data_IF_064322800624
#
_entry.id   IF_064322800624
#
_cell.length_a   1.000
_cell.length_b   1.000
_cell.length_c   1.000
_cell.angle_alpha   90.00
_cell.angle_beta   90.00
_cell.angle_gamma   90.00
#
_symmetry.space_group_name_H-M   'P 1'
#
loop_
_entity.id
_entity.type
_entity.pdbx_description
1 polymer ?
#
# COMPACT_ATOMS: atom_id res chain seq x y z
N UNK A 1 34.35 64.69 -8.35
CA UNK A 1 33.24 65.58 -8.09
C UNK A 1 32.91 65.70 -9.88
N UNK A 2 31.30 65.07 -10.13
CA UNK A 2 30.38 65.28 -10.83
C UNK A 2 30.19 63.71 -11.33
N UNK A 3 29.05 63.13 -11.25
CA UNK A 3 27.68 62.76 -11.02
C UNK A 3 27.54 62.53 -12.55
N UNK A 4 26.64 61.62 -13.15
CA UNK A 4 25.49 61.33 -13.45
C UNK A 4 25.05 60.04 -14.57
N UNK A 5 24.87 59.04 -14.40
CA UNK A 5 23.70 58.32 -14.90
C UNK A 5 23.27 58.10 -16.65
N UNK A 6 23.76 56.73 -16.80
CA UNK A 6 22.43 56.31 -17.68
C UNK A 6 22.81 54.87 -17.89
N UNK A 7 21.45 54.41 -17.53
CA UNK A 7 20.96 53.33 -17.21
C UNK A 7 21.52 51.97 -18.45
N UNK A 8 21.49 50.81 -17.84
CA UNK A 8 21.19 49.72 -18.67
C UNK A 8 21.02 48.56 -17.78
N UNK A 9 19.50 48.23 -16.85
CA UNK A 9 19.11 46.64 -16.71
C UNK A 9 18.96 46.19 -18.13
N UNK A 10 19.81 45.13 -18.33
CA UNK A 10 19.61 43.91 -18.94
C UNK A 10 19.30 42.76 -18.44
N UNK A 11 18.18 42.47 -18.69
CA UNK A 11 17.03 41.55 -18.08
C UNK A 11 17.81 40.23 -18.99
N UNK A 12 18.59 39.32 -18.34
CA UNK A 12 18.57 37.54 -18.97
C UNK A 12 17.99 37.10 -18.12
N UNK A 13 16.81 36.90 -18.24
CA UNK A 13 15.76 36.20 -18.62
C UNK A 13 16.19 35.20 -20.04
N UNK A 14 17.13 33.89 -19.29
CA UNK A 14 17.44 32.62 -19.93
C UNK A 14 17.45 31.86 -19.54
N UNK A 15 16.90 30.67 -18.73
CA UNK A 15 16.52 29.92 -19.65
C UNK A 15 17.87 28.37 -18.47
N UNK A 16 17.09 27.42 -17.83
CA UNK A 16 16.52 26.26 -18.51
C UNK A 16 15.39 25.66 -17.48
N UNK A 17 14.72 25.29 -17.84
CA UNK A 17 13.32 24.29 -17.01
C UNK A 17 14.71 22.89 -17.07
N UNK A 18 15.33 23.00 -16.06
CA UNK A 18 16.59 21.28 -15.96
C UNK A 18 14.61 20.42 -15.39
N UNK A 19 13.98 20.02 -16.85
CA UNK A 19 13.21 19.12 -15.98
C UNK A 19 13.23 18.13 -15.57
N UNK A 20 12.46 17.57 -14.25
CA UNK A 20 12.39 16.31 -13.54
C UNK A 20 11.53 15.35 -14.77
N UNK A 21 12.91 15.26 -14.87
CA UNK A 21 13.40 14.32 -16.00
C UNK A 21 14.40 12.85 -15.12
N UNK A 22 13.86 13.17 -13.82
CA UNK A 22 14.37 11.85 -13.17
C UNK A 22 13.18 11.27 -11.87
N UNK A 23 12.03 11.10 -12.20
CA UNK A 23 11.16 10.40 -11.69
C UNK A 23 10.47 9.35 -12.44
N UNK A 24 11.33 8.70 -13.28
CA UNK A 24 10.49 7.12 -14.13
C UNK A 24 12.04 6.68 -14.00
N UNK A 25 13.07 6.74 -12.99
CA UNK A 25 13.77 5.63 -13.12
C UNK A 25 12.77 3.78 -12.71
N UNK A 26 13.36 3.17 -13.76
CA UNK A 26 12.26 2.40 -14.26
C UNK A 26 11.00 2.04 -13.47
N UNK A 27 10.19 2.14 -13.71
CA UNK A 27 8.88 1.14 -14.12
C UNK A 27 9.62 0.10 -14.60
N UNK A 28 10.32 -1.17 -14.12
CA UNK A 28 11.20 -2.45 -14.37
C UNK A 28 10.13 -3.56 -14.40
N UNK A 29 9.35 -3.63 -15.31
CA UNK A 29 8.37 -4.79 -15.60
C UNK A 29 7.31 -4.27 -14.62
N UNK A 30 6.22 -4.02 -14.95
CA UNK A 30 4.69 -3.95 -14.22
C UNK A 30 4.89 -5.02 -12.74
N UNK A 31 4.10 -4.43 -11.23
CA UNK A 31 3.87 -5.39 -10.77
C UNK A 31 3.12 -4.86 -9.98
N UNK A 32 2.62 -5.42 -8.84
CA UNK A 32 1.81 -4.67 -7.97
C UNK A 32 2.05 -4.37 -6.89
N UNK A 33 1.33 -3.11 -6.78
CA UNK A 33 1.87 -1.97 -5.88
C UNK A 33 1.03 -1.88 -4.52
N UNK A 34 0.80 -1.88 -3.17
CA UNK A 34 -0.19 -1.78 -2.38
C UNK A 34 0.13 -0.28 -1.50
N UNK A 35 -1.01 0.74 -1.17
CA UNK A 35 -1.02 1.46 -0.28
C UNK A 35 -1.70 0.77 0.66
N UNK A 36 -1.96 1.28 1.97
CA UNK A 36 -2.14 1.19 2.72
C UNK A 36 -1.65 1.86 4.21
N UNK A 37 -3.17 2.35 4.49
CA UNK A 37 -3.04 3.46 5.37
C UNK A 37 -4.31 2.65 6.81
N UNK A 38 -3.87 2.86 7.37
CA UNK A 38 -4.06 2.44 9.27
C UNK A 38 -5.05 3.57 9.56
N UNK A 39 -6.50 2.66 9.53
CA UNK A 39 -8.05 3.60 9.38
C UNK A 39 -8.49 3.63 11.34
N UNK A 40 -8.10 2.29 12.33
CA UNK A 40 -8.80 2.21 13.48
C UNK A 40 -7.90 1.40 14.01
N UNK A 41 -8.11 0.79 15.25
CA UNK A 41 -7.86 0.07 16.46
C UNK A 41 -8.66 -0.22 17.07
N UNK A 42 -9.16 -1.69 17.46
CA UNK A 42 -10.27 -2.13 18.61
C UNK A 42 -10.11 -3.36 19.06
N UNK A 43 -11.25 -4.16 18.74
CA UNK A 43 -11.50 -5.56 19.72
C UNK A 43 -12.28 -6.06 18.76
N UNK A 44 -12.04 -7.35 18.63
CA UNK A 44 -12.70 -8.83 18.28
C UNK A 44 -12.80 -9.52 19.32
N UNK A 45 -14.58 -9.91 19.23
CA UNK A 45 -15.06 -11.10 20.68
C UNK A 45 -15.89 -12.32 19.62
N UNK A 46 -15.07 -13.52 19.62
CA UNK A 46 -15.77 -14.66 18.75
C UNK A 46 -16.62 -15.09 19.72
N UNK A 47 -18.14 -15.28 19.87
CA UNK A 47 -19.51 -15.83 20.68
C UNK A 47 -18.86 -17.51 20.75
N UNK A 48 -18.90 -17.95 19.82
CA UNK A 48 -18.44 -19.51 19.64
C UNK A 48 -17.42 -20.31 20.28
N UNK A 49 -16.07 -19.75 20.51
CA UNK A 49 -15.11 -19.65 21.37
C UNK A 49 -15.06 -19.16 22.75
N UNK A 50 -15.27 -17.99 23.20
CA UNK A 50 -15.52 -16.58 23.84
C UNK A 50 -14.78 -16.36 23.61
N UNK A 51 -13.11 -16.43 23.05
CA UNK A 51 -12.27 -15.10 22.31
C UNK A 51 -11.85 -14.26 22.06
N UNK A 52 -11.33 -13.03 23.39
CA UNK A 52 -11.28 -11.98 22.59
C UNK A 52 -9.97 -11.80 22.26
N UNK A 53 -9.86 -10.39 20.36
CA UNK A 53 -8.86 -10.67 19.65
C UNK A 53 -8.17 -9.00 19.92
N UNK A 54 -7.44 -8.32 19.88
CA UNK A 54 -7.30 -7.36 19.49
C UNK A 54 -7.31 -6.97 18.07
N UNK A 55 -8.07 -5.98 17.24
CA UNK A 55 -8.04 -5.85 16.15
C UNK A 55 -7.63 -4.42 15.73
N UNK A 56 -6.88 -4.31 14.48
CA UNK A 56 -6.82 -3.30 13.70
C UNK A 56 -7.38 -3.44 12.23
N UNK A 57 -7.69 -2.47 11.34
CA UNK A 57 -8.31 -1.85 10.15
C UNK A 57 -7.25 -0.79 9.26
N UNK A 58 -7.16 -1.45 8.18
CA UNK A 58 -6.54 -0.76 7.00
C UNK A 58 -7.44 -0.42 6.11
N UNK A 59 -6.74 0.64 5.21
CA UNK A 59 -7.65 1.32 4.10
C UNK A 59 -6.66 0.99 3.27
N UNK A 60 -6.79 -0.12 2.33
CA UNK A 60 -5.95 -0.37 1.25
C UNK A 60 -6.42 -0.37 -0.26
N UNK A 61 -5.55 0.34 -0.95
CA UNK A 61 -5.07 0.48 -2.41
C UNK A 61 -4.01 -0.70 -3.09
N UNK A 62 -4.89 -1.83 -3.94
CA UNK A 62 -4.29 -2.61 -4.67
C UNK A 62 -4.05 -2.05 -6.08
N UNK A 63 -2.79 -1.89 -6.59
CA UNK A 63 -2.52 -1.51 -7.76
C UNK A 63 -1.84 -2.52 -9.07
N UNK A 64 -2.82 -2.87 -9.55
CA UNK A 64 -1.97 -4.33 -10.97
C UNK A 64 -1.54 -3.49 -11.90
N UNK A 65 -0.16 -3.02 -11.79
CA UNK A 65 0.01 -2.62 -12.82
C UNK A 65 1.21 -3.24 -13.55
N UNK A 66 1.01 -4.40 -13.33
CA UNK A 66 1.61 -5.92 -14.46
C UNK A 66 0.61 -6.11 -15.45
N UNK A 67 1.35 -6.72 -16.36
CA UNK A 67 0.33 -6.98 -17.95
C UNK A 67 -0.21 -8.50 -17.19
N UNK A 68 -0.48 -8.91 -15.90
CA UNK A 68 -1.24 -10.36 -15.83
C UNK A 68 -2.30 -9.81 -14.85
N UNK A 69 -3.64 -11.02 -15.01
CA UNK A 69 -4.48 -10.69 -14.23
C UNK A 69 -3.75 -11.25 -12.62
N UNK A 70 -4.75 -10.62 -11.70
CA UNK A 70 -4.97 -11.40 -10.11
C UNK A 70 -6.26 -12.06 -10.24
N UNK A 71 -6.30 -13.64 -9.80
CA UNK A 71 -7.61 -14.01 -10.48
C UNK A 71 -7.63 -15.08 -8.46
N UNK A 72 -8.05 -13.78 -7.64
CA UNK A 72 -8.60 -14.66 -6.38
C UNK A 72 -9.85 -15.99 -6.36
N UNK A 73 -9.85 -16.44 -5.71
CA UNK A 73 -10.60 -18.11 -5.80
C UNK A 73 -10.31 -18.91 -4.49
N UNK A 74 -10.60 -19.55 -4.62
CA UNK A 74 -10.70 -21.01 -3.42
C UNK A 74 -9.56 -21.22 -3.84
N UNK A 75 -8.62 -22.23 -4.63
CA UNK A 75 -7.34 -22.46 -4.63
C UNK A 75 -6.47 -21.33 -5.13
N UNK A 76 -6.59 -20.52 -5.30
CA UNK A 76 -5.81 -19.19 -5.12
C UNK A 76 -6.41 -17.87 -4.16
N UNK A 77 -6.25 -18.17 -2.70
CA UNK A 77 -6.75 -16.91 -2.15
C UNK A 77 -5.96 -16.17 -2.04
N UNK A 78 -6.70 -14.71 -1.99
CA UNK A 78 -5.62 -13.42 -1.89
C UNK A 78 -6.06 -13.45 -0.16
N UNK A 79 -4.82 -12.86 0.32
CA UNK A 79 -4.43 -11.97 1.94
C UNK A 79 -3.43 -11.57 1.69
N UNK A 80 -3.52 -10.54 2.56
CA UNK A 80 -2.41 -9.58 3.43
C UNK A 80 -1.76 -9.72 4.73
N UNK A 81 -0.84 -9.50 4.76
CA UNK A 81 0.02 -9.64 6.01
C UNK A 81 0.54 -8.33 6.38
N UNK A 82 -0.04 -8.03 7.62
CA UNK A 82 0.98 -6.97 8.69
C UNK A 82 1.98 -7.80 8.55
N UNK A 83 3.41 -6.64 8.82
CA UNK A 83 4.80 -7.75 8.85
C UNK A 83 5.35 -5.63 9.30
N UNK A 84 6.71 -6.62 10.15
CA UNK A 84 7.43 -5.59 10.21
C UNK A 84 9.37 -6.00 10.12
N UNK A 85 9.83 -5.67 9.81
CA UNK A 85 11.32 -5.81 9.76
C UNK A 85 12.15 -6.87 10.27
N UNK A 86 11.50 -7.36 11.29
CA UNK A 86 12.35 -8.67 11.88
C UNK A 86 11.08 -9.94 11.59
N UNK A 87 10.58 -9.99 10.40
CA UNK A 87 10.22 -11.03 10.37
C UNK A 87 8.91 -11.74 11.13
N UNK A 88 8.11 -10.76 11.69
CA UNK A 88 6.80 -11.44 12.23
C UNK A 88 6.19 -10.81 11.31
N UNK A 89 4.93 -11.37 11.28
CA UNK A 89 4.02 -11.65 10.52
C UNK A 89 2.29 -11.45 11.16
N UNK A 90 1.26 -11.11 10.92
CA UNK A 90 -0.09 -11.54 10.95
C UNK A 90 -0.57 -11.28 9.88
N UNK A 91 -1.36 -12.58 8.94
CA UNK A 91 -2.54 -13.21 8.35
C UNK A 91 -3.57 -11.84 8.02
N UNK A 92 -4.34 -11.24 7.35
CA UNK A 92 -5.52 -10.60 7.71
C UNK A 92 -6.34 -11.72 7.71
N UNK A 93 -7.33 -11.19 8.71
CA UNK A 93 -8.66 -12.16 9.08
C UNK A 93 -9.77 -11.70 8.19
N UNK A 94 -10.39 -10.45 7.77
CA UNK A 94 -10.90 -9.78 7.16
C UNK A 94 -10.57 -9.26 5.88
N UNK A 95 -11.39 -8.96 4.91
CA UNK A 95 -11.25 -8.40 3.60
C UNK A 95 -12.58 -8.02 2.77
N UNK A 96 -12.87 -6.84 2.64
CA UNK A 96 -13.49 -6.36 1.88
C UNK A 96 -13.97 -7.14 0.56
N UNK A 97 -15.54 -7.62 0.92
CA UNK A 97 -15.42 -8.52 -0.33
C UNK A 97 -15.58 -7.94 -2.18
N UNK A 98 -15.90 -6.98 -2.24
CA UNK A 98 -15.01 -6.16 -3.54
C UNK A 98 -13.53 -6.30 -4.42
N UNK A 99 -13.10 -6.19 -2.90
CA UNK A 99 -11.33 -6.31 -3.02
C UNK A 99 -10.81 -8.16 -3.48
N UNK A 100 -12.10 -9.08 -3.35
CA UNK A 100 -11.64 -10.55 -3.61
C UNK A 100 -11.85 -10.55 -5.23
N UNK A 101 -12.72 -9.36 -5.72
CA UNK A 101 -12.50 -9.90 -6.94
C UNK A 101 -11.52 -9.89 -8.32
N UNK A 102 -11.36 -10.44 -9.48
CA UNK A 102 -10.37 -10.26 -10.24
C UNK A 102 -9.86 -8.71 -10.75
N UNK A 103 -8.52 -9.16 -10.35
CA UNK A 103 -7.90 -7.55 -11.74
C UNK A 103 -8.06 -7.89 -12.90
N UNK A 104 -7.90 -7.46 -13.31
CA UNK A 104 -7.37 -7.10 -14.52
C UNK A 104 -6.31 -6.20 -14.80
N UNK A 105 -4.98 -6.38 -16.01
CA UNK A 105 -4.35 -5.73 -15.81
C UNK A 105 -4.59 -4.71 -15.72
N UNK A 106 -3.67 -3.24 -15.15
CA UNK A 106 -3.91 -1.59 -14.86
C UNK A 106 -5.12 -1.67 -14.16
N UNK A 107 -5.57 -2.32 -13.35
CA UNK A 107 -7.04 -2.54 -12.51
C UNK A 107 -5.96 -2.35 -10.99
N UNK A 108 -6.84 -0.99 -10.38
CA UNK A 108 -7.15 -1.21 -8.77
C UNK A 108 -7.95 -1.11 -8.31
N UNK A 109 -8.08 -1.25 -6.88
CA UNK A 109 -9.26 -1.33 -5.99
C UNK A 109 -8.48 -0.98 -4.44
N UNK A 110 -9.85 -0.36 -3.65
CA UNK A 110 -9.54 0.36 -2.84
C UNK A 110 -10.14 -0.16 -1.61
N UNK A 111 -10.27 -1.41 -0.53
CA UNK A 111 -11.10 -1.79 0.60
C UNK A 111 -10.66 -1.43 1.86
N UNK A 112 -11.36 -2.19 2.93
CA UNK A 112 -10.89 -3.01 3.83
C UNK A 112 -10.22 -3.46 4.10
N UNK A 113 -9.14 -4.00 5.04
CA UNK A 113 -8.39 -5.35 5.43
C UNK A 113 -8.47 -5.26 6.58
N UNK A 114 -8.22 -6.30 7.59
CA UNK A 114 -8.70 -6.39 9.19
C UNK A 114 -7.90 -7.90 9.12
N UNK A 115 -7.15 -7.41 10.50
CA UNK A 115 -6.20 -7.99 11.35
C UNK A 115 -6.70 -8.30 12.83
N UNK A 116 -6.54 -9.32 13.45
CA UNK A 116 -7.13 -9.75 14.28
C UNK A 116 -5.99 -10.69 15.20
N UNK A 117 -5.54 -10.68 16.47
CA UNK A 117 -4.85 -11.50 16.74
C UNK A 117 -5.37 -11.26 18.26
N UNK A 118 -4.20 -12.52 18.98
CA UNK A 118 -4.62 -12.34 20.69
C UNK A 118 -3.19 -11.63 21.31
N UNK A 119 -2.68 -11.40 20.49
CA UNK A 119 -0.75 -10.96 20.74
C UNK A 119 -0.97 -9.72 20.21
N UNK A 120 -0.78 -8.42 21.29
CA UNK A 120 -0.52 -6.95 21.51
C UNK A 120 -0.11 -6.67 20.06
N UNK A 121 0.85 -7.04 19.48
CA UNK A 121 1.61 -6.45 18.63
C UNK A 121 0.93 -6.17 16.99
N UNK A 122 0.20 -6.85 17.18
CA UNK A 122 -0.67 -6.58 16.02
C UNK A 122 -1.08 -5.57 15.85
N UNK A 123 -1.24 -4.24 16.51
CA UNK A 123 -1.72 -2.83 17.25
C UNK A 123 -0.92 -1.82 16.10
N UNK A 124 0.56 -2.25 16.71
CA UNK A 124 1.48 -1.72 16.21
C UNK A 124 2.57 -2.11 15.09
N UNK A 125 1.93 -2.97 14.11
CA UNK A 125 2.76 -3.22 12.85
C UNK A 125 2.74 -2.45 11.90
N UNK A 126 3.85 -2.24 11.11
CA UNK A 126 4.05 -0.52 10.38
C UNK A 126 3.76 -0.69 9.16
N UNK A 127 3.83 -1.79 8.76
CA UNK A 127 3.78 -2.41 7.08
C UNK A 127 2.43 -3.45 6.61
N UNK A 128 2.30 -2.98 5.27
CA UNK A 128 1.04 -4.37 4.91
C UNK A 128 1.70 -4.78 3.58
N UNK A 129 1.66 -5.86 3.22
CA UNK A 129 1.96 -6.54 2.17
C UNK A 129 1.09 -7.54 1.55
N UNK A 130 0.98 -8.17 0.34
CA UNK A 130 0.13 -8.53 -0.95
C UNK A 130 0.27 -10.04 -0.56
N UNK A 131 -0.27 -10.92 -0.49
CA UNK A 131 -0.19 -12.32 -1.12
C UNK A 131 -1.19 -12.95 -1.31
N UNK A 132 -0.80 -14.28 -2.25
CA UNK A 132 -1.79 -14.80 -3.11
C UNK A 132 -1.14 -16.29 -3.13
N UNK A 133 -2.11 -17.31 -2.87
CA UNK A 133 -1.84 -18.97 -3.40
C UNK A 133 -1.30 -19.36 -2.17
N UNK A 134 -0.45 -19.91 -2.52
CA UNK A 134 0.31 -20.53 -1.14
C UNK A 134 1.14 -19.44 -0.58
N UNK A 135 1.48 -18.24 -0.85
CA UNK A 135 1.34 -17.39 -0.03
C UNK A 135 0.35 -16.84 1.43
N UNK A 136 -0.46 -17.02 1.01
CA UNK A 136 -1.46 -17.28 2.24
C UNK A 136 -1.44 -18.69 3.02
N UNK A 137 -0.50 -19.09 2.81
CA UNK A 137 -0.53 -20.59 3.73
C UNK A 137 1.12 -20.58 4.65
N UNK A 138 1.28 -19.81 4.83
CA UNK A 138 2.52 -19.10 5.33
C UNK A 138 1.90 -18.17 6.02
N UNK A 139 1.51 -18.02 7.20
CA UNK A 139 1.33 -17.51 8.78
C UNK A 139 2.15 -17.23 9.68
#
# INVERSE_FOLDING_TARGET
MRCNLIKAVCLTLAVSAAGTALAVQKASQGGITLFAEKQSQGSQWDSTTGEAQYMVSYKVTLNNASDKSIEPGKDNKMCFFLFDKNGKSFMSTGIELEMLKKYKPMDNRTGMVYFSSSNPDVLNMPFVRFGIGQDCTKG
#
